data_IF_166762082539
#
_entry.id   IF_166762082539
#
_cell.length_a   1.000
_cell.length_b   1.000
_cell.length_c   1.000
_cell.angle_alpha   90.00
_cell.angle_beta   90.00
_cell.angle_gamma   90.00
#
_symmetry.space_group_name_H-M   'P 1'
#
loop_
_entity.id
_entity.type
_entity.pdbx_description
1 polymer ?
#
# COMPACT_ATOMS: atom_id res chain seq x y z
N UNK A 1 20.51 3.39 7.71
CA UNK A 1 19.02 3.21 8.57
C UNK A 1 18.39 1.97 7.89
N UNK A 2 17.47 1.41 8.44
CA UNK A 2 16.81 0.39 7.91
C UNK A 2 17.80 -1.11 8.44
N UNK A 3 17.39 -2.09 9.70
CA UNK A 3 17.30 -2.52 10.55
C UNK A 3 15.82 -3.57 10.18
N UNK A 4 15.73 -3.95 9.03
CA UNK A 4 14.57 -4.94 8.96
C UNK A 4 14.82 -6.42 9.09
N UNK A 5 15.05 -6.97 10.56
CA UNK A 5 15.54 -7.98 10.75
C UNK A 5 14.25 -8.13 12.02
N UNK A 6 13.76 -9.46 11.87
CA UNK A 6 12.81 -10.26 13.00
C UNK A 6 11.76 -10.94 12.59
N UNK A 7 11.41 -11.44 11.38
CA UNK A 7 10.48 -12.50 11.34
C UNK A 7 9.09 -11.45 11.07
N UNK A 8 9.36 -10.59 11.71
CA UNK A 8 7.72 -9.61 11.76
C UNK A 8 7.10 -8.48 10.09
N UNK A 9 6.74 -8.88 9.77
CA UNK A 9 6.14 -8.00 8.35
C UNK A 9 6.08 -6.58 9.05
N UNK A 10 6.38 -5.78 7.63
CA UNK A 10 5.73 -4.13 7.83
C UNK A 10 4.42 -3.97 8.57
N UNK A 11 4.77 -2.71 9.24
CA UNK A 11 3.25 -2.25 9.70
C UNK A 11 2.54 -1.34 8.52
N UNK A 12 1.28 -1.15 8.32
CA UNK A 12 0.58 -0.32 8.08
C UNK A 12 1.44 1.14 7.94
N UNK A 13 1.84 1.73 9.58
CA UNK A 13 2.18 2.87 9.95
C UNK A 13 3.58 3.42 9.88
N UNK A 14 4.55 2.32 9.43
CA UNK A 14 6.00 1.92 8.84
C UNK A 14 5.84 2.40 7.46
N UNK A 15 4.88 1.47 6.78
CA UNK A 15 4.94 1.61 5.33
C UNK A 15 4.07 3.11 4.74
N UNK A 16 3.30 4.04 5.59
CA UNK A 16 3.32 5.33 5.58
C UNK A 16 3.94 6.33 5.64
N UNK A 17 5.00 6.19 6.73
CA UNK A 17 5.84 6.68 6.74
C UNK A 17 7.57 7.04 5.99
N UNK A 18 7.01 5.64 5.45
CA UNK A 18 8.77 5.04 4.19
C UNK A 18 7.87 6.09 2.88
N UNK A 19 6.51 5.57 2.73
CA UNK A 19 5.57 6.09 1.28
C UNK A 19 5.56 7.47 1.66
N UNK A 20 4.99 8.40 2.39
CA UNK A 20 4.91 9.49 2.94
C UNK A 20 3.43 9.82 2.54
N UNK A 21 2.88 8.40 2.55
CA UNK A 21 1.09 8.60 2.16
C UNK A 21 0.44 8.50 3.36
N UNK A 22 -1.01 9.15 3.27
CA UNK A 22 -1.05 8.84 4.80
C UNK A 22 -1.89 7.68 5.22
N UNK A 23 -1.22 7.23 6.63
CA UNK A 23 -2.20 6.13 7.01
C UNK A 23 -3.03 5.85 7.07
N UNK A 24 -4.37 6.47 6.95
CA UNK A 24 -5.47 6.39 6.66
C UNK A 24 -5.65 5.98 5.10
N UNK A 25 -4.92 6.31 4.13
CA UNK A 25 -5.12 6.34 2.80
C UNK A 25 -4.30 4.51 2.50
N UNK A 26 -3.66 4.16 3.54
CA UNK A 26 -3.08 2.68 3.26
C UNK A 26 -3.98 1.80 3.85
N UNK A 27 -4.41 2.42 4.93
CA UNK A 27 -5.56 1.53 5.43
C UNK A 27 -6.91 1.03 4.55
N UNK A 28 -7.04 1.99 4.32
CA UNK A 28 -8.35 2.15 3.22
C UNK A 28 -7.92 1.19 1.97
N UNK A 29 -6.34 1.01 1.33
CA UNK A 29 -6.19 0.31 0.57
C UNK A 29 -6.33 -1.35 0.28
N UNK A 30 -5.44 -1.91 1.62
CA UNK A 30 -5.21 -2.77 2.37
C UNK A 30 -6.39 -3.59 2.85
N UNK A 31 -7.44 -2.72 3.09
CA UNK A 31 -8.57 -3.60 3.61
C UNK A 31 -9.87 -2.94 3.22
N UNK A 32 -9.26 -2.36 2.04
CA UNK A 32 -10.41 -2.57 0.64
C UNK A 32 -11.95 -2.98 0.58
N UNK A 33 -11.48 -4.40 0.37
CA UNK A 33 -12.42 -5.64 0.49
C UNK A 33 -13.66 -5.78 1.72
N UNK A 34 -12.80 -5.20 2.84
CA UNK A 34 -13.77 -5.36 4.13
C UNK A 34 -14.46 -4.25 4.39
N UNK A 35 -13.90 -3.06 4.23
CA UNK A 35 -14.91 -1.66 3.67
C UNK A 35 -16.09 -1.66 3.08
N UNK A 36 -17.13 -0.98 3.98
CA UNK A 36 -18.25 -0.52 3.29
C UNK A 36 -18.00 -0.07 1.90
N UNK A 37 -19.02 0.12 0.80
CA UNK A 37 -19.37 -0.06 -0.41
C UNK A 37 -18.78 1.29 -0.65
N UNK A 38 -19.23 2.22 0.43
CA UNK A 38 -18.92 3.45 0.40
C UNK A 38 -17.64 4.34 0.89
N UNK A 39 -16.90 3.79 1.51
CA UNK A 39 -15.61 3.59 2.29
C UNK A 39 -14.12 3.12 1.12
N UNK A 40 -15.01 1.87 0.07
CA UNK A 40 -13.30 1.43 -0.44
C UNK A 40 -13.06 2.69 -1.50
N UNK A 41 -11.95 2.11 -2.07
CA UNK A 41 -10.82 2.90 -2.79
C UNK A 41 -11.64 3.17 -4.30
N UNK A 42 -12.18 3.81 -4.44
CA UNK A 42 -12.68 4.00 -6.04
C UNK A 42 -11.63 4.67 -6.87
N UNK A 43 -9.95 5.21 -6.53
CA UNK A 43 -9.33 5.80 -7.35
C UNK A 43 -7.77 5.43 -6.45
N UNK A 44 -6.90 5.16 -7.39
CA UNK A 44 -5.87 4.61 -6.68
C UNK A 44 -4.70 6.10 -7.67
N UNK A 45 -4.05 6.73 -6.63
CA UNK A 45 -2.61 7.96 -8.15
C UNK A 45 -1.51 6.75 -7.95
N UNK A 46 -1.30 6.70 -9.58
CA UNK A 46 -0.27 5.98 -9.75
C UNK A 46 1.22 6.08 -9.15
N UNK A 47 1.78 7.56 -8.86
CA UNK A 47 2.55 7.99 -8.83
C UNK A 47 2.98 7.31 -6.76
N UNK A 48 1.35 7.24 -6.02
CA UNK A 48 1.37 6.50 -4.89
C UNK A 48 1.96 5.17 -4.89
N UNK A 49 1.28 4.75 -5.85
CA UNK A 49 1.46 3.34 -6.02
C UNK A 49 2.80 3.00 -6.40
N UNK A 50 3.89 3.90 -7.10
CA UNK A 50 5.02 3.54 -7.40
C UNK A 50 6.06 3.98 -6.12
N UNK A 51 5.49 4.85 -5.64
CA UNK A 51 6.29 4.94 -4.19
C UNK A 51 5.46 3.65 -3.19
N UNK A 52 5.05 3.18 -2.89
CA UNK A 52 4.69 2.02 -2.39
C UNK A 52 5.05 0.89 -2.99
N UNK A 53 5.62 0.49 -4.05
CA UNK A 53 6.09 -0.45 -4.85
C UNK A 53 7.84 -0.25 -4.51
N UNK A 54 8.29 1.23 -4.30
CA UNK A 54 9.86 1.22 -4.25
C UNK A 54 9.94 0.75 -2.15
N UNK A 55 8.80 1.26 -1.66
CA UNK A 55 8.69 0.98 -0.72
C UNK A 55 9.07 -0.87 -0.15
N UNK A 56 8.83 -1.66 -0.74
CA UNK A 56 8.19 -2.83 -0.79
C UNK A 56 9.20 -4.16 -2.06
N UNK A 57 10.09 -3.52 -2.47
CA UNK A 57 11.06 -4.25 -3.30
C UNK A 57 9.95 -4.68 -5.00
N UNK A 58 8.61 -3.94 -4.84
CA UNK A 58 8.04 -4.49 -6.26
C UNK A 58 7.82 -3.85 -7.11
N UNK A 59 7.11 -4.28 -8.49
CA UNK A 59 7.28 -3.55 -9.52
C UNK A 59 5.22 -3.29 -9.63
N UNK A 60 4.99 -2.20 -10.21
CA UNK A 60 3.91 -2.04 -10.15
C UNK A 60 2.38 -3.05 -10.80
N UNK A 61 3.36 -3.69 -11.77
CA UNK A 61 2.56 -4.92 -12.60
C UNK A 61 2.31 -5.99 -11.89
N UNK A 62 3.50 -6.52 -10.67
CA UNK A 62 3.03 -7.33 -9.87
C UNK A 62 2.13 -7.14 -8.96
N UNK A 63 1.12 -6.07 -8.90
CA UNK A 63 -0.10 -5.47 -7.83
C UNK A 63 -1.37 -5.58 -9.18
N UNK A 64 -1.30 -5.06 -10.26
CA UNK A 64 -2.38 -4.27 -11.02
C UNK A 64 -2.78 -5.79 -12.31
N UNK A 65 -4.06 -6.44 -11.60
CA UNK A 65 -4.56 -7.40 -12.33
C UNK A 65 -5.83 -6.97 -13.27
N UNK A 66 -5.12 -7.02 -14.83
CA UNK A 66 -6.45 -7.06 -15.62
C UNK A 66 -7.31 -8.29 -15.55
N UNK A 67 -8.34 -7.67 -15.10
CA UNK A 67 -9.51 -9.15 -15.01
C UNK A 67 -10.61 -8.69 -16.30
N UNK A 68 -10.47 -9.92 -17.18
CA UNK A 68 -11.73 -9.20 -18.39
C UNK A 68 -13.33 -9.59 -17.88
#
# INVERSE_FOLDING_TARGET
MDNYNNGEGMTMYQLAKITGIRPNTISQWYNDQELPIEKRAKTINLEYLDRVCIALDCDSSDIIVHKK
#
